data_IF_190561956143
#
_entry.id   IF_190561956143
#
_cell.length_a   1.000
_cell.length_b   1.000
_cell.length_c   1.000
_cell.angle_alpha   90.00
_cell.angle_beta   90.00
_cell.angle_gamma   90.00
#
_symmetry.space_group_name_H-M   'P 1'
#
loop_
_entity.id
_entity.type
_entity.pdbx_description
1 polymer ?
#
# COMPACT_ATOMS: atom_id res chain seq x y z
N UNK A 1 -11.10 20.89 -21.39
CA UNK A 1 -9.84 19.49 -21.59
C UNK A 1 -8.94 20.15 -20.99
N UNK A 2 -8.17 21.17 -20.43
CA UNK A 2 -7.31 21.07 -19.46
C UNK A 2 -7.90 20.69 -18.16
N UNK A 3 -8.33 21.04 -17.60
CA UNK A 3 -8.58 20.91 -16.21
C UNK A 3 -9.16 19.33 -15.89
N UNK A 4 -9.32 18.26 -16.56
CA UNK A 4 -9.96 16.83 -16.64
C UNK A 4 -8.03 16.15 -16.96
N UNK A 5 -7.30 16.67 -18.04
CA UNK A 5 -5.76 15.91 -17.77
C UNK A 5 -4.69 16.45 -17.11
N UNK A 6 -4.85 17.89 -16.36
CA UNK A 6 -4.59 17.95 -14.84
C UNK A 6 -5.01 17.11 -13.31
N UNK A 7 -6.03 16.74 -13.56
CA UNK A 7 -7.13 16.00 -12.82
C UNK A 7 -6.51 14.13 -12.86
N UNK A 8 -6.12 14.04 -14.17
CA UNK A 8 -5.77 12.95 -13.99
C UNK A 8 -4.38 12.39 -13.76
N UNK A 9 -3.29 13.49 -13.84
CA UNK A 9 -2.06 13.84 -14.05
C UNK A 9 -1.72 13.45 -12.09
N UNK A 10 -3.05 14.19 -11.88
CA UNK A 10 -2.92 14.59 -10.16
C UNK A 10 -3.06 13.11 -9.23
N UNK A 11 -3.87 12.63 -9.98
CA UNK A 11 -4.42 11.07 -9.68
C UNK A 11 -3.43 10.24 -9.86
N UNK A 12 -2.62 10.05 -10.61
CA UNK A 12 -1.75 8.88 -11.33
C UNK A 12 -0.66 9.04 -10.13
N UNK A 13 0.16 10.33 -9.91
CA UNK A 13 1.06 10.65 -9.26
C UNK A 13 0.98 10.01 -7.72
N UNK A 14 -0.80 10.50 -7.50
CA UNK A 14 -0.68 9.66 -6.43
C UNK A 14 -1.19 8.29 -5.92
N UNK A 15 -1.45 7.59 -6.70
CA UNK A 15 -1.52 6.21 -7.42
C UNK A 15 0.02 5.53 -6.86
N UNK A 16 0.87 6.59 -7.80
CA UNK A 16 2.45 6.32 -8.32
C UNK A 16 3.07 5.89 -6.71
N UNK A 17 2.98 7.25 -5.72
CA UNK A 17 3.17 7.66 -4.38
C UNK A 17 3.19 6.32 -3.59
N UNK A 18 1.47 6.29 -3.27
CA UNK A 18 1.08 5.08 -2.47
C UNK A 18 1.49 3.80 -3.12
N UNK A 19 1.66 3.10 -4.31
CA UNK A 19 2.30 2.26 -4.73
C UNK A 19 3.80 1.88 -4.01
N UNK A 20 4.37 2.83 -4.14
CA UNK A 20 5.50 2.94 -3.55
C UNK A 20 5.99 2.43 -1.69
N UNK A 21 4.88 2.95 -1.50
CA UNK A 21 4.66 3.28 0.15
C UNK A 21 4.05 1.63 0.33
N UNK A 22 3.06 0.88 -0.47
CA UNK A 22 2.76 -0.51 0.04
C UNK A 22 3.93 -1.31 -0.46
N UNK A 23 4.74 -0.96 -1.43
CA UNK A 23 5.72 -2.21 -1.55
C UNK A 23 6.56 -2.32 -0.34
N UNK A 24 7.17 -0.95 0.25
CA UNK A 24 7.78 -1.21 1.11
C UNK A 24 7.32 -1.31 2.82
N UNK A 25 5.95 -1.31 2.34
CA UNK A 25 5.09 -1.97 3.73
C UNK A 25 5.17 -3.20 3.99
N UNK A 26 5.00 -3.74 2.52
CA UNK A 26 4.84 -5.43 2.42
C UNK A 26 6.26 -6.15 2.59
N UNK A 27 7.13 -5.09 1.78
CA UNK A 27 8.58 -6.05 2.95
C UNK A 27 8.63 -6.01 3.45
N UNK A 28 8.63 -4.77 4.47
CA UNK A 28 9.15 -4.69 5.62
C UNK A 28 8.61 -5.61 6.41
N UNK A 29 6.89 -5.40 6.28
CA UNK A 29 6.23 -6.46 6.86
C UNK A 29 6.23 -7.53 6.65
N UNK A 30 6.86 -8.10 5.74
CA UNK A 30 6.93 -9.65 6.01
C UNK A 30 8.27 -10.02 6.26
N UNK A 31 9.49 -9.11 6.02
CA UNK A 31 11.08 -9.58 6.45
C UNK A 31 10.91 -10.07 8.31
N UNK A 32 10.40 -8.69 8.55
CA UNK A 32 10.08 -8.86 10.16
C UNK A 32 9.15 -9.78 10.85
N UNK A 33 8.07 -10.00 10.35
CA UNK A 33 7.41 -11.34 10.80
C UNK A 33 8.61 -12.64 10.28
N UNK A 34 8.82 -12.55 9.68
CA UNK A 34 9.71 -14.27 8.64
C UNK A 34 10.73 -14.28 9.47
N UNK A 35 11.27 -13.19 10.52
CA UNK A 35 12.60 -13.30 11.41
C UNK A 35 12.02 -13.38 12.80
N UNK A 36 10.92 -12.79 13.00
CA UNK A 36 10.08 -13.18 14.63
C UNK A 36 9.89 -14.89 14.46
N UNK A 37 9.22 -15.20 13.66
CA UNK A 37 9.07 -16.73 13.09
C UNK A 37 10.14 -17.46 13.05
N UNK A 38 11.18 -17.39 12.56
CA UNK A 38 12.55 -17.90 12.26
C UNK A 38 13.27 -18.42 14.04
N UNK A 39 13.13 -17.07 14.15
CA UNK A 39 13.69 -16.90 15.87
C UNK A 39 13.08 -17.58 16.89
N UNK A 40 11.54 -17.92 16.58
CA UNK A 40 11.02 -18.62 17.83
C UNK A 40 11.21 -20.23 17.17
N UNK A 41 10.79 -20.65 15.90
CA UNK A 41 11.89 -21.79 15.75
C UNK A 41 13.25 -22.23 16.19
N UNK A 42 14.19 -21.11 15.76
CA UNK A 42 15.59 -21.40 16.31
C UNK A 42 15.62 -21.47 17.97
N UNK A 43 14.24 -21.13 18.66
CA UNK A 43 14.93 -20.75 20.29
C UNK A 43 15.56 -19.69 20.58
N UNK A 44 16.15 -18.62 19.22
CA UNK A 44 16.45 -17.39 19.77
C UNK A 44 15.47 -16.66 20.13
N UNK A 45 14.22 -16.93 20.79
CA UNK A 45 12.94 -15.98 21.28
C UNK A 45 13.27 -15.29 22.16
N UNK A 46 13.74 -14.44 22.15
CA UNK A 46 13.61 -13.00 23.45
C UNK A 46 11.94 -12.37 23.65
N UNK A 47 11.33 -13.04 24.39
CA UNK A 47 9.92 -12.91 24.39
C UNK A 47 9.48 -11.29 24.19
N UNK A 48 10.26 -10.32 24.55
CA UNK A 48 9.73 -8.58 24.45
C UNK A 48 10.19 -8.31 23.36
N UNK A 49 11.75 -8.39 23.10
CA UNK A 49 11.95 -7.98 21.65
C UNK A 49 11.17 -8.58 20.43
N UNK A 50 10.95 -10.04 20.30
CA UNK A 50 10.44 -10.22 19.05
C UNK A 50 8.75 -10.10 18.70
N UNK A 51 8.08 -9.91 20.35
CA UNK A 51 6.75 -9.41 20.54
C UNK A 51 6.57 -8.16 19.52
N UNK A 52 7.35 -7.26 19.88
CA UNK A 52 7.47 -5.82 19.32
C UNK A 52 7.84 -5.84 18.02
N UNK A 53 8.90 -6.98 17.27
CA UNK A 53 9.20 -7.09 16.05
C UNK A 53 7.47 -7.99 15.33
N UNK A 54 7.01 -8.68 15.80
CA UNK A 54 5.65 -9.33 15.71
C UNK A 54 4.93 -8.16 15.55
N UNK A 55 4.39 -7.15 16.21
CA UNK A 55 3.55 -6.73 16.11
C UNK A 55 3.99 -5.43 15.38
N UNK A 56 4.96 -4.93 14.83
CA UNK A 56 5.66 -3.99 13.75
C UNK A 56 4.94 -4.98 12.48
N UNK A 57 5.64 -5.98 12.84
CA UNK A 57 5.07 -6.37 10.93
C UNK A 57 3.91 -6.54 10.99
N UNK A 58 2.89 -6.95 12.04
CA UNK A 58 1.35 -7.19 11.68
C UNK A 58 0.87 -5.59 11.30
N UNK A 59 1.54 -4.60 11.81
CA UNK A 59 1.29 -3.35 12.23
C UNK A 59 1.67 -2.86 10.32
N UNK A 60 2.81 -3.05 9.71
CA UNK A 60 2.87 -2.59 8.71
C UNK A 60 2.19 -3.45 7.57
N UNK A 61 1.40 -4.54 7.87
CA UNK A 61 0.79 -5.64 7.07
C UNK A 61 -0.87 -5.36 6.98
N UNK A 62 -1.22 -4.85 8.27
CA UNK A 62 -2.25 -4.19 8.42
C UNK A 62 -2.37 -2.85 7.55
N UNK A 63 -1.42 -1.71 7.54
CA UNK A 63 -1.41 -0.51 6.77
C UNK A 63 -1.21 -0.95 5.13
N UNK A 64 -0.59 -1.90 4.94
CA UNK A 64 -0.59 -2.37 3.28
C UNK A 64 -1.96 -2.68 2.96
N UNK A 65 -3.28 -3.37 3.45
CA UNK A 65 -4.22 -3.46 3.52
C UNK A 65 -4.91 -2.69 3.43
N UNK A 66 -4.98 -1.11 4.42
CA UNK A 66 -5.64 -0.17 4.69
C UNK A 66 -5.16 0.83 2.80
N UNK A 67 -3.55 0.80 2.57
CA UNK A 67 -3.32 1.03 1.74
C UNK A 67 -3.85 0.57 0.48
N UNK A 68 -3.78 -0.46 0.38
CA UNK A 68 -4.74 -1.48 -1.24
C UNK A 68 -5.91 -0.94 -1.57
N UNK A 69 -6.82 -0.99 -0.55
CA UNK A 69 -8.02 -0.36 -0.86
C UNK A 69 -8.23 1.21 -0.97
N UNK A 70 -7.17 1.78 -0.32
CA UNK A 70 -7.25 3.63 -0.59
C UNK A 70 -6.65 3.68 -2.44
N UNK A 71 -5.95 2.28 -2.60
CA UNK A 71 -5.36 2.33 -3.85
C UNK A 71 -6.58 2.31 -5.21
N UNK A 72 -7.16 1.16 -4.68
CA UNK A 72 -8.19 0.57 -5.41
C UNK A 72 -9.02 2.23 -5.55
N UNK A 73 -10.05 2.43 -4.86
CA UNK A 73 -10.85 3.57 -4.28
C UNK A 73 -9.91 5.14 -6.11
N UNK A 74 -8.64 4.93 -5.52
CA UNK A 74 -7.70 5.94 -6.75
C UNK A 74 -8.26 5.61 -7.83
N UNK A 75 -7.71 4.36 -8.52
CA UNK A 75 -7.89 3.68 -9.96
C UNK A 75 -9.55 3.75 -9.96
N UNK A 76 -10.67 3.64 -9.42
CA UNK A 76 -11.81 3.79 -9.76
C UNK A 76 -12.15 5.18 -9.95
N UNK A 77 -11.83 6.13 -9.17
CA UNK A 77 -11.58 7.47 -9.55
C UNK A 77 -11.03 7.89 -11.11
N UNK A 78 -10.17 7.38 -10.75
CA UNK A 78 -8.78 7.81 -12.38
C UNK A 78 -9.80 6.94 -13.45
N UNK A 79 -10.24 6.14 -13.55
CA UNK A 79 -11.52 5.31 -14.32
C UNK A 79 -12.55 6.51 -14.87
N UNK A 80 -13.33 6.57 -13.68
CA UNK A 80 -14.66 7.60 -14.17
C UNK A 80 -14.27 8.90 -14.50
N UNK A 81 -12.92 9.47 -14.29
CA UNK A 81 -12.33 10.51 -14.98
C UNK A 81 -12.10 10.50 -16.24
N UNK A 82 -11.42 9.60 -16.87
CA UNK A 82 -11.19 9.09 -17.88
C UNK A 82 -12.31 8.74 -18.89
N UNK A 83 -13.43 8.14 -18.25
CA UNK A 83 -14.74 7.60 -18.76
C UNK A 83 -15.81 8.52 -19.32
N UNK A 84 -15.24 9.72 -18.39
CA UNK A 84 -16.55 11.05 -18.16
C UNK A 84 -15.76 11.99 -19.44
N UNK A 85 -14.39 12.14 -19.54
CA UNK A 85 -13.90 12.58 -20.78
C UNK A 85 -13.77 12.23 -21.93
N UNK A 86 -14.16 11.20 -22.23
CA UNK A 86 -14.55 10.09 -23.52
C UNK A 86 -16.08 10.94 -23.81
N UNK A 87 -17.06 10.21 -23.34
CA UNK A 87 -18.57 10.79 -23.28
C UNK A 87 -18.53 12.23 -23.79
N UNK A 88 -17.32 13.03 -23.17
CA UNK A 88 -17.89 14.67 -23.22
C UNK A 88 -17.23 15.09 -24.86
N UNK A 89 -16.55 14.32 -25.42
CA UNK A 89 -15.76 14.21 -26.82
C UNK A 89 -16.22 13.91 -28.02
N UNK A 90 -17.29 12.51 -27.47
CA UNK A 90 -18.19 12.08 -28.26
C UNK A 90 -19.91 12.76 -28.81
#
# INVERSE_FOLDING_TARGET
MENTTQVSNELQQKISQLTKLMTWLLIGGVATLGMALLKFFTGEFDPIYHSIEAALGLYCLATWVKSYYGRQKLLQQLRAAETASDSARS
#
